data_IF_332281746271
#
_entry.id   IF_332281746271
#
_cell.length_a   1.000
_cell.length_b   1.000
_cell.length_c   1.000
_cell.angle_alpha   90.00
_cell.angle_beta   90.00
_cell.angle_gamma   90.00
#
_symmetry.space_group_name_H-M   'P 1'
#
loop_
_entity.id
_entity.type
_entity.pdbx_description
1 polymer ?
#
# COMPACT_ATOMS: atom_id res chain seq x y z
N UNK A 1 7.09 -10.51 24.44
CA UNK A 1 6.74 -9.44 23.45
C UNK A 1 7.96 -9.22 22.51
N UNK A 2 7.99 -9.85 21.31
CA UNK A 2 8.95 -9.50 20.21
C UNK A 2 8.73 -8.07 19.95
N UNK A 3 9.84 -7.49 20.24
CA UNK A 3 9.99 -5.52 19.89
C UNK A 3 9.70 -5.41 18.59
N UNK A 4 9.20 -4.84 18.39
CA UNK A 4 9.13 -4.09 16.31
C UNK A 4 9.94 -3.60 15.52
N UNK A 5 10.56 -4.05 14.88
CA UNK A 5 11.83 -4.35 14.25
C UNK A 5 11.60 -2.21 14.29
N UNK A 6 13.49 -2.18 13.98
CA UNK A 6 13.70 -0.71 13.84
C UNK A 6 12.92 0.03 12.96
N UNK A 7 12.77 -0.17 11.78
CA UNK A 7 12.23 0.85 10.47
C UNK A 7 10.85 0.83 10.39
N UNK A 8 10.34 -0.60 10.39
CA UNK A 8 8.83 -0.24 11.31
C UNK A 8 8.09 0.90 12.02
N UNK A 9 9.03 0.66 13.37
CA UNK A 9 8.60 1.26 14.46
C UNK A 9 8.64 2.90 13.96
N UNK A 10 10.12 3.49 13.65
CA UNK A 10 10.50 4.46 13.04
C UNK A 10 9.49 5.23 11.97
N UNK A 11 9.25 4.10 11.01
CA UNK A 11 7.95 4.82 10.14
C UNK A 11 6.64 4.80 11.15
N UNK A 12 6.14 4.09 11.64
CA UNK A 12 4.68 4.27 12.34
C UNK A 12 5.31 5.78 13.48
N UNK A 13 6.35 5.72 14.19
CA UNK A 13 6.52 6.99 15.20
C UNK A 13 5.83 8.52 14.34
N UNK A 14 7.09 8.22 13.17
CA UNK A 14 7.31 9.76 12.36
C UNK A 14 5.91 9.82 11.80
N UNK A 15 4.78 8.84 11.20
CA UNK A 15 3.67 9.26 10.94
C UNK A 15 2.62 9.92 11.91
N UNK A 16 2.94 9.19 12.99
CA UNK A 16 2.02 9.96 14.04
C UNK A 16 2.51 11.25 14.38
N UNK A 17 3.84 11.29 14.58
CA UNK A 17 4.28 12.58 14.82
C UNK A 17 3.56 13.81 14.16
N UNK A 18 4.29 13.97 12.40
CA UNK A 18 3.92 14.43 11.36
C UNK A 18 1.98 14.52 11.36
N UNK A 19 1.22 13.72 11.52
CA UNK A 19 -0.05 13.87 11.72
C UNK A 19 -0.49 14.65 12.70
N UNK A 20 -0.40 14.44 13.77
CA UNK A 20 -0.57 15.28 14.89
C UNK A 20 -0.46 16.59 14.93
N UNK A 21 1.32 16.58 14.49
CA UNK A 21 1.85 18.00 14.21
C UNK A 21 1.37 18.85 13.25
N UNK A 22 1.07 18.44 12.23
CA UNK A 22 0.30 19.09 10.69
C UNK A 22 -1.15 19.63 11.41
N UNK A 23 -2.13 18.94 11.90
CA UNK A 23 -3.54 19.65 12.91
C UNK A 23 -2.68 20.28 13.79
N UNK A 24 -2.16 20.91 14.42
CA UNK A 24 -1.77 21.37 15.40
C UNK A 24 -1.55 22.32 14.44
N UNK A 25 -0.39 22.75 13.80
CA UNK A 25 0.00 23.84 13.12
C UNK A 25 -1.07 24.57 11.82
N UNK A 26 -1.78 23.46 11.46
CA UNK A 26 -3.34 23.86 10.83
C UNK A 26 -4.08 24.86 11.76
N UNK A 27 -4.13 24.51 12.76
CA UNK A 27 -5.28 24.74 13.77
C UNK A 27 -5.28 25.94 14.85
N UNK A 28 -3.94 26.29 15.19
CA UNK A 28 -3.17 27.45 15.88
C UNK A 28 -2.31 28.12 15.18
N UNK A 29 -1.96 28.18 14.05
CA UNK A 29 -0.82 29.10 13.12
C UNK A 29 -1.58 29.33 11.37
N UNK A 30 -2.72 28.74 10.92
CA UNK A 30 -2.78 28.42 10.01
C UNK A 30 -1.84 27.58 8.84
N UNK A 31 -0.96 27.20 9.35
CA UNK A 31 -0.17 26.40 7.89
C UNK A 31 -0.21 24.83 7.94
N UNK A 32 -1.19 25.45 7.02
CA UNK A 32 -1.40 24.10 6.20
C UNK A 32 0.11 23.15 4.84
N UNK A 33 0.30 22.53 6.25
CA UNK A 33 1.06 21.00 5.48
C UNK A 33 1.34 20.30 4.98
N UNK A 34 -0.27 20.02 4.56
CA UNK A 34 -0.36 19.01 3.65
C UNK A 34 -0.13 19.37 1.80
N UNK A 35 -0.31 21.49 2.05
CA UNK A 35 -0.33 22.17 0.91
C UNK A 35 1.26 22.11 1.08
N UNK A 36 1.89 22.11 1.66
CA UNK A 36 3.47 22.52 1.41
C UNK A 36 4.31 21.50 1.09
N UNK A 37 3.81 20.09 1.72
CA UNK A 37 4.49 18.79 1.75
C UNK A 37 3.73 18.06 0.69
N UNK A 38 2.64 17.91 0.54
CA UNK A 38 2.24 16.89 -0.52
C UNK A 38 2.53 16.99 -1.72
N UNK A 39 2.26 15.88 -2.91
CA UNK A 39 3.00 16.32 -4.01
C UNK A 39 2.04 16.82 -4.77
N UNK A 40 2.57 17.88 -5.85
CA UNK A 40 1.79 18.68 -6.52
C UNK A 40 2.77 18.15 -7.87
N UNK A 41 1.84 18.58 -9.24
CA UNK A 41 2.10 18.33 -10.35
C UNK A 41 3.64 19.02 -10.51
N UNK A 42 4.40 18.66 -11.15
CA UNK A 42 5.88 19.11 -11.48
C UNK A 42 6.20 19.66 -12.05
N UNK A 43 5.14 20.74 -13.34
CA UNK A 43 5.29 21.63 -13.56
C UNK A 43 3.76 22.83 -13.02
N UNK A 44 3.77 22.95 -11.95
CA UNK A 44 2.60 23.33 -11.46
C UNK A 44 3.83 24.55 -10.74
N UNK A 45 2.93 25.68 -10.08
CA UNK A 45 4.02 26.59 -9.21
C UNK A 45 4.12 25.87 -7.68
N UNK A 46 3.14 25.22 -7.29
CA UNK A 46 3.00 25.03 -6.32
C UNK A 46 4.16 23.62 -5.96
N UNK A 47 4.65 23.00 -7.21
CA UNK A 47 5.65 22.35 -7.00
C UNK A 47 6.83 22.37 -6.25
N UNK A 48 7.74 21.58 -5.43
CA UNK A 48 8.74 22.04 -4.60
C UNK A 48 9.48 20.40 -4.60
N UNK A 49 10.66 20.33 -4.87
CA UNK A 49 11.57 19.21 -5.18
C UNK A 49 11.88 18.06 -3.94
N UNK A 50 11.24 18.32 -2.77
CA UNK A 50 11.07 17.52 -1.96
C UNK A 50 9.79 16.82 -1.85
N UNK A 51 8.90 17.33 -2.11
CA UNK A 51 7.41 16.88 -1.89
C UNK A 51 7.27 15.52 -2.46
N UNK A 52 7.94 14.49 -3.65
CA UNK A 52 8.41 13.31 -3.84
C UNK A 52 8.64 12.33 -2.71
N UNK A 53 9.28 13.15 -1.90
CA UNK A 53 9.52 12.47 -0.77
C UNK A 53 8.36 12.63 0.45
N UNK A 54 8.38 13.83 0.64
CA UNK A 54 7.64 14.26 1.98
C UNK A 54 5.76 13.75 2.05
N UNK A 55 5.80 13.66 0.66
CA UNK A 55 3.95 13.63 0.81
C UNK A 55 3.53 11.97 1.11
N UNK A 56 4.60 11.31 1.78
CA UNK A 56 4.79 10.17 2.28
C UNK A 56 4.03 9.95 3.77
N UNK A 57 4.42 10.82 4.37
CA UNK A 57 3.98 10.89 5.42
C UNK A 57 3.04 12.11 6.09
N UNK A 58 2.73 12.57 5.06
CA UNK A 58 1.43 13.26 5.36
C UNK A 58 -0.18 12.59 5.03
N UNK A 59 -0.62 12.79 5.92
CA UNK A 59 -2.41 12.47 5.76
C UNK A 59 -3.37 13.17 6.26
N UNK A 60 -4.59 12.86 5.32
CA UNK A 60 -5.90 13.83 4.78
C UNK A 60 -6.67 13.72 6.18
N UNK A 61 -6.70 12.41 6.71
CA UNK A 61 -7.63 12.14 8.23
C UNK A 61 -7.13 11.07 8.84
N UNK A 62 -7.83 10.73 10.21
CA UNK A 62 -7.46 9.44 11.49
C UNK A 62 -7.75 7.91 10.46
N UNK A 63 -8.66 8.42 9.36
CA UNK A 63 -9.10 6.87 9.17
C UNK A 63 -7.75 6.13 8.05
N UNK A 64 -7.54 7.44 7.07
CA UNK A 64 -6.45 7.44 6.09
C UNK A 64 -5.12 6.87 7.06
N UNK A 65 -4.53 7.64 7.82
CA UNK A 65 -3.32 7.39 8.73
C UNK A 65 -3.38 5.89 9.40
N UNK A 66 -4.11 5.65 9.91
CA UNK A 66 -4.88 4.49 11.00
C UNK A 66 -4.91 3.52 9.95
N UNK A 67 -5.04 2.90 8.81
CA UNK A 67 -5.19 1.83 7.95
C UNK A 67 -3.91 1.71 7.28
N UNK A 68 -2.86 3.06 6.88
CA UNK A 68 -1.73 3.07 6.75
C UNK A 68 -0.88 2.44 7.33
N UNK A 69 -0.71 2.94 8.47
CA UNK A 69 -0.06 2.14 10.02
C UNK A 69 -0.22 0.83 10.32
N UNK A 70 -1.43 0.73 10.12
CA UNK A 70 -1.87 -0.76 10.17
C UNK A 70 -1.43 -1.81 9.65
N UNK A 71 -1.24 -1.29 7.63
CA UNK A 71 -0.64 -2.21 7.09
C UNK A 71 0.60 -1.58 6.90
N UNK A 72 1.57 -1.15 7.35
CA UNK A 72 3.22 -0.94 8.23
C UNK A 72 3.31 -1.57 9.20
N UNK A 73 2.23 -1.69 10.01
CA UNK A 73 3.10 -2.59 11.51
C UNK A 73 2.58 -4.47 11.07
N UNK A 74 1.42 -4.64 10.24
CA UNK A 74 1.11 -5.57 9.89
C UNK A 74 2.28 -6.18 8.77
N UNK A 75 2.13 -6.23 7.46
CA UNK A 75 3.23 -6.03 6.20
C UNK A 75 4.77 -5.95 6.65
N UNK A 76 4.64 -4.74 7.11
CA UNK A 76 5.92 -3.93 6.71
C UNK A 76 6.79 -4.65 8.23
N UNK A 77 6.40 -5.09 9.21
CA UNK A 77 7.09 -5.74 10.53
C UNK A 77 7.44 -7.32 9.83
N UNK A 78 6.77 -7.49 9.02
CA UNK A 78 7.18 -9.01 8.75
C UNK A 78 8.04 -8.76 7.58
N UNK A 79 8.06 -7.97 6.62
CA UNK A 79 9.12 -7.73 5.94
C UNK A 79 10.45 -6.95 6.35
N UNK A 80 10.76 -5.95 7.11
CA UNK A 80 11.61 -5.52 8.42
C UNK A 80 12.57 -6.75 8.75
N UNK A 81 11.70 -7.42 9.39
CA UNK A 81 12.16 -8.78 9.93
C UNK A 81 12.97 -9.77 8.85
N UNK A 82 12.18 -10.27 7.72
CA UNK A 82 13.03 -11.15 6.68
C UNK A 82 13.80 -10.46 6.25
N UNK A 83 14.53 -8.92 5.98
CA UNK A 83 14.95 -8.42 5.20
C UNK A 83 15.91 -7.77 5.90
N UNK A 84 15.52 -7.25 6.96
CA UNK A 84 16.78 -6.88 8.14
C UNK A 84 16.17 -5.23 7.50
N UNK A 85 16.48 -4.15 8.38
CA UNK A 85 15.57 -2.92 8.47
C UNK A 85 16.32 -2.06 7.46
N UNK A 86 17.83 -1.96 6.86
CA UNK A 86 18.53 -0.87 5.65
C UNK A 86 17.73 -1.38 4.72
N UNK A 87 16.73 -2.93 4.33
CA UNK A 87 16.27 -3.25 2.94
C UNK A 87 15.12 -2.67 2.99
N UNK A 88 14.26 -3.11 3.85
CA UNK A 88 13.10 -2.54 3.85
C UNK A 88 12.71 -1.07 3.94
N UNK A 89 13.89 -0.24 4.23
CA UNK A 89 14.11 1.05 4.00
C UNK A 89 13.81 1.16 3.14
N UNK A 90 14.90 0.93 2.23
CA UNK A 90 15.18 1.11 0.64
C UNK A 90 13.93 0.62 0.16
N UNK A 91 13.26 -0.48 0.28
CA UNK A 91 12.29 -0.38 -0.34
C UNK A 91 10.76 0.25 -0.24
N UNK A 92 10.57 0.58 0.89
CA UNK A 92 9.51 1.23 1.26
C UNK A 92 10.08 3.03 0.52
N UNK A 93 10.89 3.07 0.64
CA UNK A 93 11.23 4.78 0.02
C UNK A 93 11.47 4.24 -1.74
N UNK A 94 11.76 3.40 -2.16
CA UNK A 94 11.78 3.29 -3.76
C UNK A 94 9.95 3.20 -4.41
N UNK A 95 9.34 2.50 -3.98
CA UNK A 95 8.29 2.55 -3.58
C UNK A 95 7.54 3.64 -3.56
N UNK A 96 7.45 4.37 -2.43
CA UNK A 96 6.95 5.56 -2.41
C UNK A 96 7.48 6.77 -3.60
N UNK A 97 8.61 6.92 -3.65
CA UNK A 97 9.30 7.63 -5.22
C UNK A 97 8.27 7.21 -6.43
N UNK A 98 8.15 5.75 -6.24
CA UNK A 98 8.21 5.20 -7.44
C UNK A 98 6.08 5.45 -7.56
N UNK A 99 5.75 5.69 -7.15
CA UNK A 99 4.29 5.98 -6.90
C UNK A 99 4.38 7.48 -7.35
N UNK A 100 4.88 8.10 -6.70
CA UNK A 100 5.25 9.68 -7.02
C UNK A 100 4.97 10.18 -8.55
N UNK A 101 6.54 9.20 -8.89
CA UNK A 101 6.46 9.22 -10.25
C UNK A 101 5.57 8.83 -11.60
N UNK A 102 4.51 7.73 -11.24
CA UNK A 102 3.78 7.00 -11.90
C UNK A 102 2.72 8.14 -11.83
N UNK A 103 2.25 8.99 -10.89
CA UNK A 103 1.79 9.85 -10.01
C UNK A 103 1.51 10.99 -11.05
N UNK A 104 2.52 11.61 -11.33
CA UNK A 104 3.08 12.41 -12.63
C UNK A 104 2.89 12.31 -13.76
N UNK A 105 3.36 10.78 -13.93
CA UNK A 105 3.17 10.74 -15.52
C UNK A 105 1.85 10.84 -15.79
N UNK A 106 0.23 10.35 -14.53
CA UNK A 106 -0.88 10.19 -14.97
C UNK A 106 -0.87 11.85 -15.52
N UNK A 107 -0.69 12.54 -14.39
CA UNK A 107 -1.10 13.94 -14.74
C UNK A 107 -1.00 14.46 -15.49
N UNK A 108 0.28 14.15 -16.11
CA UNK A 108 1.13 14.83 -17.39
C UNK A 108 0.06 14.49 -18.67
N UNK A 109 -0.23 13.21 -18.72
CA UNK A 109 -1.24 12.68 -19.94
C UNK A 109 -2.40 13.35 -19.80
N UNK A 110 -3.24 13.19 -18.63
CA UNK A 110 -4.25 13.91 -18.28
C UNK A 110 -4.23 15.08 -18.59
N UNK A 111 -3.58 16.30 -18.36
CA UNK A 111 -3.38 17.47 -18.38
C UNK A 111 -3.26 17.86 -19.94
N UNK A 112 -2.52 17.17 -20.71
CA UNK A 112 -2.13 16.69 -22.17
C UNK A 112 -3.64 16.65 -22.91
N UNK A 113 -4.18 15.50 -22.40
CA UNK A 113 -5.93 15.51 -22.84
C UNK A 113 -6.70 16.53 -22.84
N UNK A 114 -6.43 17.49 -21.79
CA UNK A 114 -7.58 18.41 -21.26
C UNK A 114 -6.81 19.95 -22.24
N UNK A 115 -6.04 19.99 -22.89
CA UNK A 115 -5.26 21.16 -23.85
C UNK A 115 -5.95 21.07 -25.38
N UNK A 116 -6.64 19.69 -25.84
CA UNK A 116 -7.78 20.00 -27.14
C UNK A 116 -8.98 21.08 -26.72
N UNK A 117 -9.44 20.67 -25.17
CA UNK A 117 -11.10 21.23 -24.92
C UNK A 117 -10.96 22.80 -23.75
N UNK A 118 -9.95 22.81 -22.97
CA UNK A 118 -9.58 24.03 -22.29
C UNK A 118 -8.86 25.16 -22.48
N UNK A 119 -8.75 26.20 -21.82
CA UNK A 119 -7.87 27.27 -22.36
C UNK A 119 -6.76 27.30 -21.47
N UNK A 120 -5.29 27.81 -21.79
CA UNK A 120 -4.45 27.28 -20.65
C UNK A 120 -4.44 28.04 -19.36
N UNK A 121 -5.17 29.20 -18.92
CA UNK A 121 -5.49 29.69 -17.89
C UNK A 121 -6.37 28.15 -17.19
N UNK A 122 -7.19 28.07 -17.67
CA UNK A 122 -8.10 26.61 -16.99
C UNK A 122 -7.41 25.36 -16.34
N UNK A 123 -6.56 24.82 -17.48
CA UNK A 123 -5.90 24.29 -17.46
C UNK A 123 -4.46 24.50 -16.66
N UNK A 124 -3.89 25.41 -16.00
CA UNK A 124 -2.96 25.63 -15.03
C UNK A 124 -3.82 25.85 -13.59
N UNK A 125 -4.91 26.61 -13.67
CA UNK A 125 -5.51 26.38 -12.46
C UNK A 125 -6.02 25.03 -11.77
N UNK A 126 -6.30 24.27 -12.82
CA UNK A 126 -6.36 22.59 -12.43
C UNK A 126 -5.22 22.03 -11.78
N UNK A 127 -4.26 22.34 -12.60
CA UNK A 127 -2.51 21.82 -12.32
C UNK A 127 -1.94 22.42 -10.80
N UNK A 128 -2.58 23.74 -10.62
CA UNK A 128 -1.62 24.38 -9.50
C UNK A 128 -2.49 23.60 -7.91
N UNK A 129 -4.45 22.54 -8.87
CA UNK A 129 -4.86 22.07 -7.32
C UNK A 129 -4.49 20.66 -7.07
N UNK A 130 -3.81 20.06 -8.05
CA UNK A 130 -3.48 18.50 -7.78
C UNK A 130 -2.29 18.12 -7.13
N UNK A 131 -2.61 17.55 -5.92
CA UNK A 131 -2.07 17.46 -5.03
C UNK A 131 -1.89 15.61 -4.70
N UNK A 132 -1.23 14.90 -4.48
CA UNK A 132 -1.43 13.95 -3.62
C UNK A 132 -0.39 13.53 -2.34
N UNK A 133 -1.27 13.36 -1.22
CA UNK A 133 -0.78 13.01 0.07
C UNK A 133 -0.79 11.70 0.62
N UNK A 134 0.03 10.58 1.27
CA UNK A 134 -0.17 9.74 1.92
C UNK A 134 0.91 8.77 1.95
N UNK A 135 1.11 7.54 3.12
CA UNK A 135 2.28 6.62 2.73
C UNK A 135 1.73 5.33 1.85
N UNK A 136 0.34 5.31 1.31
CA UNK A 136 -0.43 4.12 0.50
C UNK A 136 0.39 3.82 -0.86
N UNK A 137 0.83 4.74 -1.47
CA UNK A 137 1.81 4.03 -2.39
C UNK A 137 3.01 3.38 -2.45
N UNK A 138 3.83 3.80 -0.51
CA UNK A 138 4.68 2.75 -0.25
C UNK A 138 3.98 1.79 0.55
N UNK A 139 2.86 2.00 0.94
CA UNK A 139 2.17 0.78 1.70
C UNK A 139 1.49 0.04 0.75
N UNK A 140 1.22 0.16 -0.76
CA UNK A 140 0.69 -1.05 -1.83
C UNK A 140 2.29 -1.62 -2.49
N UNK A 141 3.42 -1.02 -2.43
CA UNK A 141 4.39 -1.83 -2.23
C UNK A 141 4.68 -3.01 -1.91
N UNK A 142 4.57 -2.60 -0.53
CA UNK A 142 4.99 -3.71 0.70
C UNK A 142 3.42 -4.38 0.72
N UNK A 143 2.76 -4.44 0.53
CA UNK A 143 1.60 -5.46 0.45
C UNK A 143 1.68 -6.21 -0.61
N UNK A 144 2.15 -5.81 -2.13
CA UNK A 144 2.70 -6.46 -3.17
C UNK A 144 3.80 -7.61 -2.25
N UNK A 145 5.03 -7.09 -1.90
CA UNK A 145 6.14 -7.33 -1.64
C UNK A 145 5.66 -8.81 -0.53
N UNK A 146 4.79 -8.22 -0.20
CA UNK A 146 4.30 -9.64 1.36
C UNK A 146 3.51 -10.57 0.06
N UNK A 147 2.45 -10.33 -0.44
CA UNK A 147 1.71 -11.39 -1.67
C UNK A 147 2.83 -12.00 -2.58
N UNK A 148 3.94 -11.51 -2.51
CA UNK A 148 4.80 -12.35 -3.58
C UNK A 148 5.72 -13.19 -2.91
N UNK A 149 6.01 -12.89 -1.70
CA UNK A 149 7.28 -13.69 -0.75
C UNK A 149 6.26 -14.58 0.02
N UNK A 150 4.99 -14.52 0.66
CA UNK A 150 4.48 -15.26 1.33
C UNK A 150 3.24 -15.61 0.68
N UNK A 151 2.99 -16.15 -0.66
CA UNK A 151 1.80 -16.50 -1.59
C UNK A 151 0.38 -16.93 -0.74
N UNK A 152 0.95 -18.27 -0.14
CA UNK A 152 -0.34 -18.66 0.67
C UNK A 152 -0.06 -18.56 1.86
N UNK A 153 -0.10 -17.26 2.42
CA UNK A 153 -0.31 -17.23 4.05
C UNK A 153 -1.65 -16.56 3.91
N UNK A 154 -2.47 -17.39 4.71
CA UNK A 154 -3.67 -16.83 5.32
C UNK A 154 -4.25 -15.07 5.56
N UNK A 155 -4.95 -14.50 5.24
CA UNK A 155 -5.14 -13.34 5.37
C UNK A 155 -6.52 -13.29 5.92
N UNK A 156 -6.77 -12.59 6.95
CA UNK A 156 -8.52 -12.00 7.42
C UNK A 156 -8.59 -10.71 7.22
N UNK A 157 -9.32 -10.58 5.87
CA UNK A 157 -10.01 -8.94 5.64
C UNK A 157 -10.71 -8.48 6.56
N UNK A 158 -10.55 -7.22 7.20
CA UNK A 158 -11.58 -7.16 8.27
C UNK A 158 -13.00 -7.34 8.40
N UNK A 159 -13.61 -7.87 9.03
CA UNK A 159 -15.08 -8.16 9.16
C UNK A 159 -15.27 -9.31 8.76
N UNK A 160 -14.26 -9.84 7.66
CA UNK A 160 -14.75 -11.09 6.96
C UNK A 160 -13.99 -12.51 7.69
N UNK A 161 -14.54 -13.79 8.05
CA UNK A 161 -13.60 -14.53 8.67
C UNK A 161 -13.39 -15.56 8.13
N UNK A 162 -13.33 -15.28 6.68
CA UNK A 162 -13.22 -16.08 5.59
C UNK A 162 -11.38 -15.99 5.47
N UNK A 163 -10.58 -16.75 5.70
CA UNK A 163 -8.94 -16.85 5.26
C UNK A 163 -8.67 -16.97 3.61
N UNK A 164 -8.43 -15.98 3.17
CA UNK A 164 -8.14 -15.52 1.64
C UNK A 164 -6.62 -15.67 1.67
N UNK A 165 -5.95 -16.44 0.60
CA UNK A 165 -4.24 -16.19 0.15
C UNK A 165 -3.86 -14.52 0.11
N UNK A 166 -2.74 -14.35 0.67
CA UNK A 166 -2.15 -13.00 0.46
C UNK A 166 -1.80 -12.63 -1.04
N UNK A 167 -1.52 -13.84 -1.88
CA UNK A 167 -1.70 -13.15 -3.44
C UNK A 167 -2.52 -13.51 -4.31
N UNK A 168 -3.99 -13.81 -3.56
CA UNK A 168 -5.25 -13.64 -4.44
C UNK A 168 -5.70 -11.53 -3.62
N UNK A 169 -5.59 -11.53 -2.22
CA UNK A 169 -5.90 -10.51 -2.02
C UNK A 169 -4.79 -9.51 -2.60
N UNK A 170 -4.02 -9.34 -3.06
CA UNK A 170 -2.84 -8.59 -4.07
C UNK A 170 -3.37 -8.12 -5.25
N UNK A 171 -3.50 -9.54 -5.70
CA UNK A 171 -4.31 -9.34 -7.07
C UNK A 171 -5.44 -8.80 -6.90
N UNK A 172 -6.76 -9.10 -6.56
CA UNK A 172 -7.64 -8.37 -6.17
C UNK A 172 -7.63 -6.69 -6.26
N UNK A 173 -6.45 -6.66 -4.73
CA UNK A 173 -6.46 -4.94 -5.12
C UNK A 173 -5.57 -4.51 -6.09
N UNK A 174 -4.93 -4.91 -6.71
CA UNK A 174 -4.81 -4.19 -8.43
C UNK A 174 -4.99 -4.02 -8.94
N UNK A 175 -6.19 -5.50 -9.26
CA UNK A 175 -7.38 -4.75 -10.33
C UNK A 175 -8.38 -3.98 -9.85
N UNK A 176 -8.73 -3.77 -8.80
CA UNK A 176 -9.74 -2.64 -8.01
C UNK A 176 -9.14 -1.34 -8.21
N UNK A 177 -7.62 -0.98 -7.95
CA UNK A 177 -7.03 -0.03 -7.89
C UNK A 177 -6.96 0.36 -9.82
N UNK A 178 -6.80 -0.71 -10.90
CA UNK A 178 -6.77 -0.13 -12.00
C UNK A 178 -8.09 0.17 -12.33
N UNK A 179 -9.08 -0.44 -12.14
CA UNK A 179 -10.49 0.21 -12.66
C UNK A 179 -11.09 1.51 -11.90
N UNK A 180 -11.06 1.49 -10.53
CA UNK A 180 -10.89 2.58 -10.31
C UNK A 180 -10.37 3.75 -10.42
N UNK A 181 -9.05 3.99 -10.74
CA UNK A 181 -8.15 4.57 -11.70
C UNK A 181 -8.77 4.99 -13.41
N UNK A 182 -8.78 4.14 -13.96
CA UNK A 182 -9.29 4.56 -15.12
C UNK A 182 -10.71 5.14 -14.98
N UNK A 183 -11.58 4.32 -14.23
CA UNK A 183 -12.70 5.45 -14.17
C UNK A 183 -13.03 6.63 -13.58
N UNK A 184 -11.39 6.91 -12.94
CA UNK A 184 -11.17 8.33 -12.75
C UNK A 184 -11.00 9.51 -13.31
N UNK A 185 -10.02 8.67 -14.79
CA UNK A 185 -9.51 9.44 -15.96
C UNK A 185 -10.89 9.38 -16.72
N UNK A 186 -11.35 8.68 -16.83
CA UNK A 186 -12.98 8.86 -17.65
C UNK A 186 -14.11 9.67 -16.98
N UNK A 187 -14.01 9.70 -16.00
CA UNK A 187 -14.71 10.66 -15.66
C UNK A 187 -16.22 10.32 -14.69
N UNK A 188 -15.86 8.91 -14.62
CA UNK A 188 -16.99 8.32 -14.68
C UNK A 188 -17.04 7.36 -13.20
N UNK A 189 -16.02 7.89 -12.51
CA UNK A 189 -16.31 7.94 -10.90
C UNK A 189 -14.97 8.70 -10.67
N UNK A 190 -15.68 9.39 -9.31
CA UNK A 190 -14.63 10.72 -9.06
C UNK A 190 -14.74 10.22 -7.37
N UNK A 191 -13.41 9.68 -6.95
CA UNK A 191 -13.01 10.07 -5.73
C UNK A 191 -11.60 10.37 -6.02
N UNK A 192 -11.27 11.07 -4.32
CA UNK A 192 -9.68 11.75 -4.11
C UNK A 192 -8.67 10.58 -3.88
N UNK A 193 -8.81 9.85 -4.40
CA UNK A 193 -7.71 8.21 -4.37
C UNK A 193 -6.97 8.14 -5.57
N UNK A 194 -5.72 8.34 -5.62
CA UNK A 194 -4.31 8.41 -6.07
C UNK A 194 -4.28 6.94 -6.80
N UNK A 195 -5.46 6.09 -6.85
CA UNK A 195 -5.26 4.96 -7.08
C UNK A 195 -4.10 4.81 -8.29
N UNK A 196 -3.52 5.55 -9.38
CA UNK A 196 -2.26 5.36 -9.81
C UNK A 196 -1.37 5.00 -9.07
N UNK A 197 -0.98 5.76 -8.11
CA UNK A 197 -0.08 6.19 -7.07
C UNK A 197 0.56 4.77 -6.65
N UNK A 198 -1.10 3.94 -6.23
CA UNK A 198 -0.60 2.74 -5.43
C UNK A 198 -0.15 1.51 -6.42
N UNK A 199 -1.16 1.36 -7.87
CA UNK A 199 -0.01 0.65 -8.59
C UNK A 199 0.96 0.82 -9.29
N UNK A 200 1.85 2.22 -9.00
CA UNK A 200 2.86 2.73 -9.39
C UNK A 200 4.36 2.33 -8.14
N UNK A 201 3.52 2.39 -6.70
CA UNK A 201 4.08 1.76 -5.74
C UNK A 201 4.18 0.17 -5.86
N UNK A 202 3.24 -0.56 -6.40
CA UNK A 202 3.62 -1.93 -6.48
C UNK A 202 4.10 -2.19 -7.92
N UNK A 203 4.34 -1.25 -8.61
CA UNK A 203 5.29 -1.75 -10.11
C UNK A 203 6.59 -1.82 -9.65
N UNK A 204 6.83 -0.63 -8.65
CA UNK A 204 8.72 -0.18 -8.62
C UNK A 204 8.94 -1.04 -7.01
N UNK A 205 8.40 -1.34 -6.23
CA UNK A 205 8.53 -3.04 -5.81
C UNK A 205 8.61 -4.14 -6.21
N UNK A 206 7.92 -4.60 -7.54
CA UNK A 206 8.39 -5.85 -8.27
C UNK A 206 9.34 -5.18 -9.18
N UNK A 207 10.00 -4.36 -9.57
CA UNK A 207 10.85 -4.28 -10.23
C UNK A 207 12.02 -4.68 -9.40
N UNK A 208 12.08 -3.62 -8.69
CA UNK A 208 13.34 -3.59 -7.69
C UNK A 208 13.19 -5.57 -6.81
N UNK A 209 12.38 -6.05 -6.50
CA UNK A 209 12.43 -7.30 -5.96
C UNK A 209 12.86 -8.38 -7.48
N UNK A 210 12.75 -8.16 -8.91
CA UNK A 210 13.57 -8.51 -9.75
C UNK A 210 14.94 -8.49 -9.55
N UNK A 211 15.59 -6.99 -9.55
CA UNK A 211 16.80 -6.40 -9.58
C UNK A 211 17.72 -7.30 -8.62
N UNK A 212 16.66 -7.51 -7.31
CA UNK A 212 17.41 -8.25 -6.26
C UNK A 212 17.72 -9.34 -6.08
N UNK A 213 16.58 -10.20 -7.21
CA UNK A 213 16.98 -11.33 -7.30
C UNK A 213 17.95 -11.87 -8.84
N UNK A 214 17.70 -11.26 -9.66
CA UNK A 214 19.05 -11.16 -10.38
C UNK A 214 20.29 -11.08 -10.35
N UNK A 215 20.43 -9.96 -9.17
CA UNK A 215 21.69 -9.80 -8.96
C UNK A 215 22.38 -10.73 -7.30
N UNK A 216 21.76 -11.66 -7.45
CA UNK A 216 22.07 -13.28 -6.39
C UNK A 216 22.04 -12.63 -4.81
N UNK A 217 21.06 -11.20 -4.88
CA UNK A 217 21.49 -10.82 -3.38
C UNK A 217 20.31 -12.07 -2.46
N UNK A 218 21.34 -12.49 -2.06
CA UNK A 218 21.01 -13.57 -1.01
C UNK A 218 19.89 -13.21 0.05
N UNK A 219 19.10 -13.68 0.16
CA UNK A 219 17.96 -12.87 1.39
C UNK A 219 18.79 -13.46 2.94
N UNK A 220 19.34 -12.54 3.62
CA UNK A 220 19.67 -11.96 4.58
C UNK A 220 18.43 -12.97 5.93
N UNK A 221 19.16 -13.79 6.08
CA UNK A 221 18.09 -14.74 6.89
C UNK A 221 17.32 -15.44 6.34
N UNK A 222 17.39 -16.50 5.38
CA UNK A 222 16.63 -17.44 5.78
C UNK A 222 16.61 -18.25 6.80
N UNK A 223 16.65 -17.31 8.24
CA UNK A 223 16.70 -17.28 9.90
C UNK A 223 15.79 -18.46 9.85
N UNK A 224 16.09 -20.01 10.39
CA UNK A 224 15.14 -20.77 11.20
C UNK A 224 14.32 -20.30 11.49
N UNK A 225 14.08 -19.16 11.62
CA UNK A 225 12.46 -18.64 12.33
C UNK A 225 11.41 -18.38 10.65
N UNK A 226 11.81 -18.08 10.14
CA UNK A 226 10.97 -17.60 8.91
C UNK A 226 10.75 -18.97 8.06
N UNK A 227 11.58 -20.01 7.91
CA UNK A 227 11.08 -21.44 7.99
C UNK A 227 9.65 -22.02 8.65
N UNK A 228 10.00 -21.37 9.78
CA UNK A 228 9.24 -22.21 11.17
C UNK A 228 7.81 -21.23 11.26
N UNK A 229 8.06 -19.66 10.90
CA UNK A 229 6.93 -19.20 10.59
C UNK A 229 6.40 -19.45 9.13
N UNK A 230 7.00 -19.69 7.68
CA UNK A 230 5.75 -19.91 6.53
C UNK A 230 5.08 -21.31 6.69
N UNK A 231 6.34 -22.76 7.60
CA UNK A 231 5.59 -24.06 8.41
C UNK A 231 4.37 -23.79 9.00
N UNK A 232 4.12 -22.83 9.76
CA UNK A 232 3.02 -22.20 10.95
C UNK A 232 1.68 -22.35 10.34
N UNK A 233 2.41 -20.86 9.12
CA UNK A 233 0.79 -20.39 8.04
C UNK A 233 0.66 -21.57 7.39
N UNK A 234 1.75 -22.15 6.83
CA UNK A 234 0.84 -23.74 6.10
C UNK A 234 0.00 -24.67 6.68
N UNK A 235 0.51 -24.91 8.07
CA UNK A 235 -0.28 -25.74 8.95
C UNK A 235 -1.10 -25.00 9.23
N UNK A 236 -1.79 -24.18 9.81
CA UNK A 236 -2.74 -23.10 10.26
C UNK A 236 -3.66 -23.30 8.66
N UNK A 237 -3.66 -23.14 7.96
CA UNK A 237 -4.25 -23.14 5.86
C UNK A 237 -4.55 -24.58 6.36
N UNK A 238 -4.07 -25.30 6.29
CA UNK A 238 -4.12 -26.80 5.80
C UNK A 238 -5.16 -27.47 7.37
N UNK A 239 -4.89 -26.74 8.26
CA UNK A 239 -5.74 -27.08 9.75
C UNK A 239 -6.84 -26.62 9.04
N UNK A 240 -7.54 -25.74 8.61
CA UNK A 240 -8.72 -24.88 8.65
C UNK A 240 -9.58 -25.30 7.62
N UNK A 241 -8.98 -25.72 6.47
CA UNK A 241 -9.84 -26.51 5.04
C UNK A 241 -10.21 -28.10 5.92
N UNK A 242 -9.01 -28.67 6.50
CA UNK A 242 -9.38 -29.91 6.82
C UNK A 242 -10.91 -29.95 8.20
N UNK A 243 -10.45 -29.12 8.81
CA UNK A 243 -12.24 -28.69 9.55
C UNK A 243 -13.11 -28.42 8.60
N UNK A 244 -13.32 -27.54 7.96
CA UNK A 244 -14.13 -27.42 6.80
C UNK A 244 -14.76 -28.19 6.24
N UNK A 245 -13.88 -29.08 5.52
CA UNK A 245 -13.70 -30.56 5.38
C UNK A 245 -14.65 -31.97 6.17
N UNK A 246 -14.57 -31.98 7.11
CA UNK A 246 -15.38 -32.41 8.30
C UNK A 246 -16.67 -32.17 8.70
N UNK A 247 -16.36 -30.44 8.87
CA UNK A 247 -18.08 -30.00 9.16
C UNK A 247 -18.61 -30.84 7.69
N UNK A 248 -18.21 -30.35 6.50
CA UNK A 248 -19.21 -30.59 5.19
C UNK A 248 -19.61 -31.90 5.30
N UNK A 249 -18.72 -33.07 5.79
CA UNK A 249 -18.87 -34.21 6.08
C UNK A 249 -19.79 -34.70 6.86
N UNK A 250 -20.05 -34.43 8.07
CA UNK A 250 -20.80 -34.61 9.20
C UNK A 250 -22.13 -34.10 8.57
N UNK A 251 -21.94 -32.50 8.25
CA UNK A 251 -23.65 -32.16 7.65
C UNK A 251 -24.17 -33.20 6.70
N UNK A 252 -23.49 -33.55 5.79
CA UNK A 252 -24.10 -34.79 4.78
C UNK A 252 -24.76 -36.09 5.47
N UNK A 253 -23.59 -36.17 6.38
CA UNK A 253 -24.27 -37.57 6.82
C UNK A 253 -25.70 -37.72 7.93
N UNK A 254 -25.56 -35.96 8.71
CA UNK A 254 -26.47 -35.69 9.44
C UNK A 254 -27.97 -35.86 8.43
N UNK A 255 -27.41 -35.43 7.36
CA UNK A 255 -29.32 -35.32 6.30
C UNK A 255 -29.45 -36.63 5.54
N UNK A 256 -28.16 -37.24 5.32
CA UNK A 256 -28.47 -38.79 4.66
C UNK A 256 -29.14 -39.66 6.03
N UNK A 257 -28.94 -39.43 6.60
CA UNK A 257 -29.71 -40.72 8.42
C UNK A 257 -31.01 -39.78 8.47
N UNK A 258 -31.26 -38.52 8.01
CA UNK A 258 -32.87 -38.35 8.23
C UNK A 258 -33.67 -39.00 6.98
N UNK A 259 -33.14 -39.45 6.19
CA UNK A 259 -33.95 -39.80 5.02
C UNK A 259 -34.61 -40.85 4.82
N UNK A 260 -33.90 -41.86 5.64
CA UNK A 260 -34.22 -43.00 5.72
C UNK A 260 -35.14 -43.12 7.05
#
# INVERSE_FOLDING_TARGET
>A
MRNLPTVTRYLLIANFIIFFLSGILERNFGIDVNAIGGLHYYNAHSFHWWQPFTYMFLHANLSHILFNMLAVWMFGATLDNAWGSRRYLIYYIVCGLGAAFIQECVWSVMLSNMADTYDAFSIAHYAYNLTTIGASGAVFGVLFAFGWLFPDTPMFILFIPIPIRARTIVIIYAIVELFAGMGNMMGTHIDNVAHFAHLGGMLFGWLLLLYWRRNNWREPGSSEWWWKVKQKCRELFNRHQRLDSTKEKDYDNYHYHKRL
#
